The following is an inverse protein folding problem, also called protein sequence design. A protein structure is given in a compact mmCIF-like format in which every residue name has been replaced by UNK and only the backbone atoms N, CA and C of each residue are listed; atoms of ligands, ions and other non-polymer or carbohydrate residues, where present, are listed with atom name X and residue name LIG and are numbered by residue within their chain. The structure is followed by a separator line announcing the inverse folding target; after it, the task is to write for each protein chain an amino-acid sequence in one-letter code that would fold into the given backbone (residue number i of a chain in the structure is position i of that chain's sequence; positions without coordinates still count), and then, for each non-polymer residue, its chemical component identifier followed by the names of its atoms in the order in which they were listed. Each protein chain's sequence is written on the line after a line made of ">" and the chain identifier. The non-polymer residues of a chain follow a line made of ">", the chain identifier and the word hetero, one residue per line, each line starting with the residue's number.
data_IF_993148423440
#
_entry.id   IF_993148423440
#
_cell.length_a   1.000
_cell.length_b   1.000
_cell.length_c   1.000
_cell.angle_alpha   90.00
_cell.angle_beta   90.00
_cell.angle_gamma   90.00
#
_symmetry.space_group_name_H-M   'P 1'
#
loop_
_entity.id
_entity.type
_entity.pdbx_description
1 polymer ?
#
# COMPACT_ATOMS: atom_id res chain seq x y z
N UNK A 1 -26.09 -4.37 12.17
CA UNK A 1 -24.75 -4.82 12.21
C UNK A 1 -23.95 -3.63 12.11
N UNK A 2 -24.03 -2.57 11.51
CA UNK A 2 -23.30 -1.54 11.82
C UNK A 2 -22.89 -0.81 12.86
N UNK A 3 -23.93 -0.63 13.88
CA UNK A 3 -23.55 -0.39 15.42
C UNK A 3 -22.99 -1.50 15.82
N UNK A 4 -23.15 -2.78 15.48
CA UNK A 4 -21.91 -3.68 16.61
C UNK A 4 -20.51 -3.63 16.14
N UNK A 5 -20.61 -3.49 14.79
CA UNK A 5 -18.99 -3.65 14.23
C UNK A 5 -18.05 -1.99 14.45
N UNK A 6 -19.33 -1.26 14.88
CA UNK A 6 -18.61 0.19 15.59
C UNK A 6 -18.06 0.18 16.76
N UNK A 7 -18.90 -0.30 17.59
CA UNK A 7 -19.01 -0.65 19.30
C UNK A 7 -18.50 -1.37 19.91
N UNK A 8 -18.47 -2.59 19.07
CA UNK A 8 -17.48 -3.95 19.78
C UNK A 8 -16.06 -3.97 19.37
N UNK A 9 -14.90 -4.49 20.46
CA UNK A 9 -13.73 -3.80 20.28
C UNK A 9 -13.21 -4.61 19.35
N UNK A 10 -13.66 -6.05 19.39
CA UNK A 10 -13.00 -6.99 18.01
C UNK A 10 -13.07 -6.11 16.48
N UNK A 11 -14.17 -5.27 16.15
CA UNK A 11 -14.18 -4.42 15.14
C UNK A 11 -13.70 -2.97 15.19
N UNK A 12 -14.18 -2.56 15.86
CA UNK A 12 -14.31 -1.15 16.44
C UNK A 12 -12.92 -0.50 15.68
N UNK A 13 -12.72 0.07 14.68
CA UNK A 13 -10.99 0.64 14.31
C UNK A 13 -10.25 -0.22 13.66
N UNK A 14 -10.33 -1.69 13.63
CA UNK A 14 -9.44 -2.78 13.49
C UNK A 14 -10.17 -3.03 11.81
N UNK A 15 -11.37 -2.97 11.28
CA UNK A 15 -11.69 -3.35 9.70
C UNK A 15 -10.88 -1.56 8.98
N UNK A 16 -10.04 -1.63 8.36
CA UNK A 16 -9.81 -0.83 7.81
C UNK A 16 -9.62 -0.78 6.02
N UNK A 17 -9.44 -0.03 5.19
CA UNK A 17 -9.43 0.50 3.81
C UNK A 17 -7.50 0.62 4.06
N UNK A 18 -6.64 -0.14 3.39
CA UNK A 18 -5.34 -0.19 2.94
C UNK A 18 -5.76 0.77 1.06
N UNK A 19 -5.96 1.82 1.36
CA UNK A 19 -6.01 2.93 0.25
C UNK A 19 -5.13 2.56 -1.16
N UNK A 20 -3.85 2.37 -0.78
CA UNK A 20 -2.14 2.33 -1.53
C UNK A 20 -3.21 0.93 -2.55
N UNK A 21 -3.37 -0.17 -1.62
CA UNK A 21 -3.61 -1.77 -2.50
C UNK A 21 -4.71 -1.91 -2.95
N UNK A 22 -5.95 -0.88 -2.36
CA UNK A 22 -7.69 -1.19 -2.11
C UNK A 22 -8.00 -2.87 -1.43
N UNK A 23 -7.15 -3.12 -0.54
CA UNK A 23 -7.25 -3.96 -0.07
C UNK A 23 -8.52 -3.97 1.32
N UNK A 24 -9.19 -4.48 1.65
CA UNK A 24 -9.48 -4.33 2.79
C UNK A 24 -8.55 -5.49 4.02
N UNK A 25 -8.76 -4.93 5.32
CA UNK A 25 -8.03 -5.67 6.67
C UNK A 25 -8.40 -5.55 7.96
N UNK A 26 -8.38 -6.84 8.68
CA UNK A 26 -8.58 -6.37 9.67
C UNK A 26 -7.27 -6.72 10.66
N UNK A 27 -7.19 -5.71 11.14
CA UNK A 27 -5.64 -5.30 12.24
C UNK A 27 -5.00 -5.43 11.05
N UNK A 28 -4.01 -6.14 11.11
CA UNK A 28 -2.69 -6.04 10.39
C UNK A 28 -2.98 -7.59 9.08
N UNK A 29 -3.91 -7.92 8.99
CA UNK A 29 -3.93 -9.08 7.68
C UNK A 29 -4.86 -8.68 6.74
N UNK A 30 -4.99 -8.75 5.87
CA UNK A 30 -6.31 -9.13 4.50
C UNK A 30 -7.04 -9.68 4.50
N UNK A 31 -8.46 -8.75 4.78
CA UNK A 31 -9.53 -10.04 4.29
C UNK A 31 -9.86 -10.76 3.42
N UNK A 32 -10.01 -11.88 4.01
CA UNK A 32 -9.98 -13.09 2.99
C UNK A 32 -11.75 -13.64 2.67
N UNK A 33 -12.52 -13.93 1.64
CA UNK A 33 -14.06 -14.67 1.63
C UNK A 33 -14.15 -15.14 2.74
N UNK A 34 -13.66 -16.04 2.99
CA UNK A 34 -13.64 -17.20 4.67
C UNK A 34 -13.90 -16.44 5.16
N UNK A 35 -13.38 -14.86 5.98
CA UNK A 35 -13.34 -14.17 6.98
C UNK A 35 -14.69 -13.89 7.12
N UNK A 36 -15.26 -13.37 6.23
CA UNK A 36 -17.20 -13.09 5.98
C UNK A 36 -17.87 -13.91 6.85
N UNK A 37 -17.56 -15.41 6.58
CA UNK A 37 -18.18 -15.86 6.77
C UNK A 37 -18.02 -16.73 8.45
N UNK A 38 -16.81 -16.34 8.92
CA UNK A 38 -16.58 -16.83 10.24
C UNK A 38 -16.98 -14.98 11.17
N UNK A 39 -17.11 -13.86 10.10
CA UNK A 39 -18.20 -12.78 11.00
C UNK A 39 -19.47 -13.31 11.05
N UNK A 40 -19.72 -13.98 9.76
CA UNK A 40 -21.39 -14.46 10.58
C UNK A 40 -21.66 -14.91 11.19
N UNK A 41 -20.91 -16.50 11.47
CA UNK A 41 -21.38 -17.12 12.70
C UNK A 41 -20.49 -16.43 13.59
N UNK A 42 -19.80 -15.60 13.93
CA UNK A 42 -19.87 -15.07 15.14
C UNK A 42 -20.84 -13.99 15.84
N UNK A 43 -21.51 -12.80 14.70
CA UNK A 43 -22.47 -12.31 14.95
C UNK A 43 -24.08 -13.53 15.37
N UNK A 44 -24.16 -14.44 14.88
CA UNK A 44 -25.04 -15.49 15.23
C UNK A 44 -24.86 -15.55 16.47
N UNK A 45 -23.44 -16.57 16.89
CA UNK A 45 -23.65 -16.98 17.97
C UNK A 45 -23.39 -15.58 19.63
N UNK A 46 -23.19 -14.97 19.26
CA UNK A 46 -23.36 -13.42 20.27
C UNK A 46 -24.55 -12.85 20.07
N UNK A 47 -25.15 -12.20 19.30
CA UNK A 47 -25.87 -11.66 18.93
C UNK A 47 -27.03 -12.08 18.49
N UNK A 48 -27.35 -13.61 18.33
CA UNK A 48 -28.97 -14.49 18.01
C UNK A 48 -28.68 -13.76 16.74
N UNK A 49 -28.50 -13.26 15.82
CA UNK A 49 -28.75 -12.18 14.53
C UNK A 49 -28.60 -13.26 13.30
N UNK A 50 -29.43 -12.90 12.57
CA UNK A 50 -29.28 -13.62 11.26
C UNK A 50 -28.72 -12.41 9.86
N UNK A 51 -27.31 -12.30 9.69
CA UNK A 51 -27.26 -11.41 8.30
C UNK A 51 -26.97 -12.23 7.06
N UNK A 52 -27.96 -11.83 5.72
CA UNK A 52 -26.95 -12.57 4.64
C UNK A 52 -25.69 -12.14 4.53
N UNK A 53 -24.66 -13.15 4.01
CA UNK A 53 -23.46 -12.54 3.31
C UNK A 53 -22.98 -11.32 2.82
N UNK A 54 -23.90 -10.85 1.76
CA UNK A 54 -23.65 -9.56 1.14
C UNK A 54 -23.97 -8.54 2.18
N UNK A 55 -25.00 -8.86 3.17
CA UNK A 55 -24.84 -7.46 4.16
C UNK A 55 -23.80 -7.13 5.05
N UNK A 56 -22.75 -8.29 4.96
CA UNK A 56 -22.02 -8.81 6.16
C UNK A 56 -20.70 -7.78 5.44
N UNK A 57 -20.62 -8.27 4.10
CA UNK A 57 -19.75 -7.64 3.05
C UNK A 57 -19.97 -5.90 3.03
N UNK A 58 -20.87 -5.84 2.48
CA UNK A 58 -21.37 -4.29 2.50
C UNK A 58 -21.28 -3.34 3.59
N UNK A 59 -21.35 -3.75 4.51
CA UNK A 59 -21.47 -3.34 6.17
C UNK A 59 -19.81 -3.56 6.57
N UNK A 60 -18.79 -4.42 5.74
CA UNK A 60 -17.15 -4.11 6.34
C UNK A 60 -16.82 -3.36 5.31
N UNK A 61 -17.32 -3.17 4.06
CA UNK A 61 -16.47 -2.38 2.93
C UNK A 61 -17.13 -1.02 3.24
N UNK A 62 -17.71 -0.16 4.08
CA UNK A 62 -18.66 0.90 4.37
C UNK A 62 -17.37 1.17 5.58
N UNK A 63 -17.24 0.61 6.63
CA UNK A 63 -16.33 0.66 7.53
C UNK A 63 -15.40 0.85 7.47
N UNK A 64 -14.42 0.39 6.62
CA UNK A 64 -13.15 -0.30 6.36
C UNK A 64 -12.71 1.38 5.17
N UNK A 65 -13.67 1.72 4.52
CA UNK A 65 -13.92 3.19 3.87
C UNK A 65 -13.70 4.72 5.22
N UNK A 66 -14.19 3.97 5.84
CA UNK A 66 -14.55 5.16 7.24
C UNK A 66 -12.95 5.15 7.81
N UNK A 67 -12.39 4.42 7.77
CA UNK A 67 -11.30 3.87 8.51
C UNK A 67 -9.94 4.10 7.27
N UNK A 68 -10.22 4.51 6.22
CA UNK A 68 -9.06 3.98 5.41
C UNK A 68 -7.88 4.85 5.92
N UNK A 69 -6.71 4.01 5.12
CA UNK A 69 -5.31 4.39 6.14
C UNK A 69 -4.34 4.25 4.94
N UNK A 70 -3.32 5.15 4.20
CA UNK A 70 -2.10 4.89 3.52
C UNK A 70 -0.85 4.38 3.77
N UNK A 71 -1.03 3.14 4.54
CA UNK A 71 0.80 3.23 4.99
C UNK A 71 1.92 3.99 4.11
N UNK A 72 1.83 3.48 3.15
CA UNK A 72 3.55 3.78 2.21
C UNK A 72 2.87 5.63 2.35
N UNK A 73 2.35 6.25 2.43
CA UNK A 73 1.65 7.27 2.31
C UNK A 73 2.43 8.04 4.03
N UNK A 74 1.66 7.40 5.16
CA UNK A 74 2.41 7.59 6.62
C UNK A 74 4.11 7.51 6.66
N UNK A 75 4.35 6.06 6.15
CA UNK A 75 5.83 6.07 6.38
C UNK A 75 6.62 6.96 5.37
N UNK A 76 5.92 7.02 4.14
CA UNK A 76 6.37 8.93 3.74
C UNK A 76 7.00 9.90 4.33
N UNK A 77 5.85 10.35 5.26
CA UNK A 77 5.50 11.04 6.11
C UNK A 77 6.85 11.03 6.85
N UNK A 78 6.77 10.15 7.62
CA UNK A 78 7.51 9.69 9.01
C UNK A 78 9.27 9.61 8.77
N UNK A 79 9.64 9.38 7.34
CA UNK A 79 11.01 9.57 6.76
C UNK A 79 11.42 10.69 6.80
N UNK A 80 13.02 11.15 8.29
CA UNK A 80 13.50 12.02 7.91
C UNK A 80 14.45 11.87 6.74
N UNK A 81 14.95 13.36 6.34
CA UNK A 81 16.39 13.06 5.45
C UNK A 81 17.58 13.32 6.09
N UNK A 82 18.65 12.90 5.68
CA UNK A 82 19.95 12.74 6.49
C UNK A 82 20.72 13.99 6.03
N UNK A 83 20.27 14.98 5.08
CA UNK A 83 21.30 16.04 4.74
C UNK A 83 21.65 15.22 3.44
N UNK A 84 21.92 13.94 2.85
CA UNK A 84 22.90 13.72 1.63
C UNK A 84 21.68 13.25 0.40
N UNK A 85 22.60 14.34 -0.51
CA UNK A 85 22.03 13.82 -1.84
C UNK A 85 21.86 12.92 -2.46
N UNK A 86 21.25 11.62 -2.49
CA UNK A 86 21.71 10.78 -3.17
C UNK A 86 19.92 10.76 -4.64
N UNK A 87 19.40 11.21 -4.61
CA UNK A 87 18.02 11.70 -5.88
C UNK A 87 18.75 11.34 -7.04
N UNK A 88 19.78 12.28 -7.56
CA UNK A 88 20.09 12.40 -9.03
C UNK A 88 21.30 11.32 -9.34
N UNK A 89 21.57 10.40 -8.02
CA UNK A 89 22.79 9.70 -8.49
C UNK A 89 22.02 7.99 -8.49
N UNK A 90 21.10 8.08 -7.65
CA UNK A 90 20.85 6.47 -7.16
C UNK A 90 21.06 5.64 -8.75
N UNK A 91 20.93 6.12 -9.69
CA UNK A 91 21.26 5.21 -11.11
C UNK A 91 22.25 4.51 -11.63
N UNK A 92 23.27 5.75 -10.91
CA UNK A 92 24.46 5.73 -11.50
C UNK A 92 25.04 4.88 -10.16
N UNK A 93 24.94 4.70 -9.12
CA UNK A 93 25.95 4.36 -7.81
C UNK A 93 25.13 2.79 -7.78
N UNK A 94 23.86 2.96 -7.56
CA UNK A 94 23.24 1.75 -7.10
C UNK A 94 22.88 0.80 -8.41
N UNK A 95 22.88 1.17 -9.64
CA UNK A 95 22.33 0.46 -11.00
C UNK A 95 24.00 0.01 -11.74
N UNK A 96 24.90 1.41 -11.65
CA UNK A 96 25.93 1.17 -12.32
C UNK A 96 25.92 1.76 -13.52
N UNK A 97 24.33 3.18 -14.12
CA UNK A 97 24.49 3.55 -15.32
C UNK A 97 25.59 4.31 -15.19
N UNK A 98 25.81 4.75 -16.86
CA UNK A 98 26.80 5.88 -17.20
C UNK A 98 26.58 7.05 -16.42
N UNK A 99 27.13 7.82 -15.91
CA UNK A 99 26.93 9.34 -15.51
C UNK A 99 27.03 10.28 -16.86
N UNK A 100 25.69 10.23 -16.96
CA UNK A 100 25.59 11.61 -17.88
C UNK A 100 24.17 12.13 -16.68
N UNK A 101 23.74 13.87 -17.38
CA UNK A 101 23.05 14.71 -17.36
C UNK A 101 21.41 13.61 -17.55
N UNK A 102 21.06 13.04 -18.34
CA UNK A 102 20.06 12.19 -18.95
C UNK A 102 19.82 11.40 -17.98
N UNK A 103 20.80 10.41 -17.82
CA UNK A 103 21.11 9.14 -16.80
C UNK A 103 20.14 10.12 -15.00
N UNK A 104 21.18 11.01 -14.60
CA UNK A 104 20.51 12.01 -13.17
C UNK A 104 19.49 12.13 -13.59
N UNK A 105 18.86 13.10 -14.45
CA UNK A 105 17.26 13.46 -14.79
C UNK A 105 16.68 12.46 -14.68
N UNK A 106 16.44 11.27 -15.89
CA UNK A 106 15.81 10.21 -15.68
C UNK A 106 15.35 9.34 -14.61
N UNK A 107 16.28 9.26 -13.38
CA UNK A 107 16.93 8.33 -12.26
C UNK A 107 15.86 9.74 -11.27
N UNK A 108 15.96 10.65 -11.11
CA UNK A 108 15.39 12.08 -10.32
C UNK A 108 13.65 11.86 -10.50
N UNK A 109 13.29 12.31 -11.84
CA UNK A 109 12.49 12.27 -12.44
C UNK A 109 11.36 11.04 -12.37
N UNK A 110 11.74 9.63 -12.35
CA UNK A 110 11.36 8.53 -11.90
C UNK A 110 10.84 8.57 -10.09
N UNK A 111 11.80 8.71 -9.63
CA UNK A 111 11.33 8.50 -8.40
C UNK A 111 9.96 9.59 -7.92
N UNK A 112 10.47 10.82 -8.25
CA UNK A 112 9.37 11.84 -8.15
C UNK A 112 8.08 11.76 -8.61
N UNK A 113 8.22 10.48 -9.35
CA UNK A 113 6.82 10.06 -9.96
C UNK A 113 6.30 9.28 -9.28
N UNK A 114 7.13 8.60 -8.78
CA UNK A 114 6.93 7.10 -7.76
C UNK A 114 6.65 7.88 -6.60
N UNK A 115 6.88 9.04 -5.80
CA UNK A 115 6.56 9.49 -4.67
C UNK A 115 5.05 10.41 -4.75
N UNK A 116 4.93 11.12 -5.75
CA UNK A 116 3.74 11.73 -6.35
C UNK A 116 2.50 10.70 -6.48
N UNK A 117 2.64 9.26 -7.16
CA UNK A 117 2.03 8.31 -7.56
C UNK A 117 1.16 7.72 -5.98
N UNK A 118 2.04 7.50 -4.89
CA UNK A 118 1.76 7.26 -3.54
C UNK A 118 0.81 7.97 -2.93
N UNK A 119 1.44 9.50 -3.28
CA UNK A 119 0.76 10.76 -2.44
C UNK A 119 -0.83 11.27 -3.00
N UNK A 120 -0.54 10.84 -3.94
CA UNK A 120 -1.76 11.47 -4.89
C UNK A 120 -1.97 10.18 -5.96
N UNK A 121 -2.78 9.24 -5.27
CA UNK A 121 -3.49 8.40 -6.47
C UNK A 121 -4.30 8.87 -7.54
N UNK A 122 -3.77 8.66 -8.68
CA UNK A 122 -4.83 8.63 -10.17
C UNK A 122 -4.11 9.78 -10.83
N UNK A 123 -2.76 10.93 -10.42
CA UNK A 123 -1.64 11.78 -11.27
C UNK A 123 -1.25 11.05 -12.13
N UNK A 124 -1.20 12.16 -13.25
CA UNK A 124 -0.38 11.57 -14.79
C UNK A 124 1.40 11.39 -13.86
N UNK A 125 1.30 10.27 -14.45
CA UNK A 125 2.59 9.47 -14.19
C UNK A 125 3.32 8.49 -15.06
N UNK A 126 2.88 9.51 -16.43
CA UNK A 126 2.95 8.27 -17.81
C UNK A 126 4.74 7.64 -18.43
N UNK A 127 5.59 7.62 -17.38
CA UNK A 127 6.70 7.86 -18.37
C UNK A 127 7.16 6.16 -17.31
N UNK A 128 7.84 5.33 -17.89
CA UNK A 128 8.52 3.82 -17.35
C UNK A 128 9.87 3.91 -17.73
N UNK A 129 10.88 3.43 -16.16
CA UNK A 129 11.76 3.31 -16.14
C UNK A 129 11.88 1.68 -16.55
N UNK A 130 12.82 1.37 -17.37
CA UNK A 130 13.45 0.09 -18.37
C UNK A 130 15.22 0.28 -17.97
N UNK A 131 15.50 -0.60 -17.28
CA UNK A 131 16.46 -1.36 -16.90
C UNK A 131 17.01 -2.08 -17.97
N UNK A 132 18.11 -1.92 -18.42
CA UNK A 132 19.25 -2.80 -19.21
C UNK A 132 20.34 -2.99 -19.61
N UNK A 133 20.79 -4.39 -19.29
CA UNK A 133 22.01 -4.93 -18.65
C UNK A 133 22.12 -6.37 -18.70
N UNK A 134 23.14 -6.87 -18.75
CA UNK A 134 23.10 -8.56 -18.94
C UNK A 134 22.39 -9.10 -17.43
N UNK A 135 22.00 -10.80 -18.07
CA UNK A 135 21.82 -11.37 -16.88
C UNK A 135 22.51 -11.12 -15.46
N UNK A 136 22.26 -11.35 -14.45
CA UNK A 136 22.57 -11.28 -13.07
C UNK A 136 22.73 -9.78 -13.09
N UNK A 137 22.31 -8.95 -13.78
CA UNK A 137 23.20 -7.22 -12.70
C UNK A 137 22.23 -7.28 -11.76
N UNK A 138 21.27 -8.06 -11.19
CA UNK A 138 20.65 -7.87 -10.23
C UNK A 138 19.41 -6.51 -9.97
N UNK A 139 18.98 -5.95 -11.49
CA UNK A 139 17.70 -5.36 -11.81
C UNK A 139 16.62 -5.51 -11.27
N UNK A 140 16.36 -6.62 -11.03
CA UNK A 140 15.08 -6.82 -10.37
C UNK A 140 15.35 -6.59 -8.81
N UNK A 141 16.33 -6.99 -8.23
CA UNK A 141 16.68 -6.88 -6.89
C UNK A 141 16.84 -5.38 -6.84
N UNK A 142 17.23 -4.63 -8.14
CA UNK A 142 17.31 -2.70 -6.92
C UNK A 142 15.41 -2.79 -6.97
N UNK A 143 14.75 -3.04 -7.94
CA UNK A 143 13.51 -2.25 -7.61
C UNK A 143 12.74 -2.53 -6.35
N UNK A 144 13.04 -4.14 -6.12
CA UNK A 144 12.60 -5.26 -4.33
C UNK A 144 13.11 -3.90 -3.61
N UNK A 145 14.28 -3.66 -3.17
CA UNK A 145 15.18 -2.48 -2.14
C UNK A 145 14.53 -1.50 -2.31
N UNK A 146 14.14 -0.88 -3.38
CA UNK A 146 13.89 0.40 -3.42
C UNK A 146 12.13 0.60 -3.08
N UNK A 147 11.49 -0.53 -3.03
CA UNK A 147 10.06 -1.01 -2.58
C UNK A 147 9.77 -1.54 -1.56
N UNK A 148 11.02 -1.24 -0.27
CA UNK A 148 11.14 -2.39 0.11
C UNK A 148 10.77 -4.15 0.47
N UNK A 149 10.84 -4.24 1.69
CA UNK A 149 9.97 -6.08 1.91
C UNK A 149 9.10 -6.08 2.24
N UNK A 150 8.43 -4.63 2.64
CA UNK A 150 7.26 -4.46 3.53
C UNK A 150 6.54 -3.80 2.82
N UNK A 151 6.14 -3.96 1.61
CA UNK A 151 4.69 -3.47 0.40
C UNK A 151 5.10 -4.21 -0.88
#
# INVERSE_FOLDING_TARGET
>A
MLVIMEKDKRWKKKVWLNEFSNAIYLDEKPLKDTDYTRVKRWMHSQYSVHFSTDAIVEATNFIAEQNGKNPLVDWLNDVVWDGVPRMDEWLIRGCGAEDTKLTREIGRRWLVQCIARAMEPGCKADCVLILVGPQGARKSTTFRILASDEY
#
